data_IF_155486125702
#
_entry.id   IF_155486125702
#
_cell.length_a   1.000
_cell.length_b   1.000
_cell.length_c   1.000
_cell.angle_alpha   90.00
_cell.angle_beta   90.00
_cell.angle_gamma   90.00
#
_symmetry.space_group_name_H-M   'P 1'
#
loop_
_entity.id
_entity.type
_entity.pdbx_description
1 polymer ?
#
# COMPACT_ATOMS: atom_id res chain seq x y z
N UNK A 1 21.53 -6.14 -3.84
CA UNK A 1 20.61 -6.01 -3.98
C UNK A 1 19.29 -6.14 -2.88
N UNK A 2 18.87 -5.46 -2.03
CA UNK A 2 17.98 -5.49 -0.53
C UNK A 2 16.92 -5.73 -1.23
N UNK A 3 15.98 -6.27 -0.41
CA UNK A 3 14.54 -6.34 -0.52
C UNK A 3 13.51 -5.10 -0.85
N UNK A 4 12.61 -5.12 -1.75
CA UNK A 4 12.04 -3.47 -1.75
C UNK A 4 10.54 -4.41 -1.91
N UNK A 5 9.85 -3.62 -1.54
CA UNK A 5 8.24 -3.69 -1.66
C UNK A 5 7.21 -2.23 -1.30
N UNK A 6 6.44 -2.32 -2.09
CA UNK A 6 5.28 -1.15 -1.45
C UNK A 6 3.96 -2.08 -1.59
N UNK A 7 2.71 -1.66 -0.65
CA UNK A 7 1.71 -1.97 -0.77
C UNK A 7 0.63 -1.40 0.32
N UNK A 8 -1.01 -2.30 -0.22
CA UNK A 8 -1.94 -1.01 0.71
C UNK A 8 -2.82 -2.12 1.37
N UNK A 9 -3.50 -1.51 2.55
CA UNK A 9 -4.36 -1.95 3.35
C UNK A 9 -5.64 -1.28 4.04
N UNK A 10 -6.53 -2.02 3.95
CA UNK A 10 -7.93 -1.16 3.95
C UNK A 10 -8.47 -1.84 5.18
N UNK A 11 -8.25 -0.64 6.13
CA UNK A 11 -9.10 -1.32 7.23
C UNK A 11 -10.21 -1.31 7.73
N UNK A 12 -10.61 -2.73 7.33
CA UNK A 12 -12.05 -3.15 7.00
C UNK A 12 -12.34 -4.37 6.54
N UNK A 13 -13.86 -4.92 7.17
CA UNK A 13 -13.74 -5.93 7.07
C UNK A 13 -15.17 -6.40 5.92
N UNK A 14 -15.62 -5.25 5.67
CA UNK A 14 -16.32 -5.03 4.27
C UNK A 14 -15.75 -5.32 2.89
N UNK A 15 -16.05 -6.63 2.55
CA UNK A 15 -15.09 -7.14 1.69
C UNK A 15 -15.79 -6.06 0.13
N UNK A 16 -17.08 -6.70 0.06
CA UNK A 16 -18.03 -5.79 -0.84
C UNK A 16 -17.85 -4.63 -1.25
N UNK A 17 -17.95 -3.64 -0.39
CA UNK A 17 -17.58 -2.30 -0.28
C UNK A 17 -16.31 -1.79 -0.80
N UNK A 18 -15.29 -2.42 -0.10
CA UNK A 18 -13.92 -2.87 -1.18
C UNK A 18 -13.85 -3.02 -2.19
N UNK A 19 -14.06 -3.80 -2.59
CA UNK A 19 -14.38 -4.01 -4.46
C UNK A 19 -14.85 -2.89 -5.20
N UNK A 20 -16.27 -2.66 -4.81
CA UNK A 20 -16.73 -1.28 -5.48
C UNK A 20 -16.34 0.15 -5.28
N UNK A 21 -15.33 0.09 -4.30
CA UNK A 21 -14.25 1.31 -3.74
C UNK A 21 -12.48 1.21 -4.95
N UNK A 22 -12.32 -0.08 -4.83
CA UNK A 22 -11.24 -0.58 -5.88
C UNK A 22 -11.36 -0.48 -7.56
N UNK A 23 -12.62 -0.70 -7.58
CA UNK A 23 -13.55 -0.28 -8.83
C UNK A 23 -13.94 0.67 -9.52
N UNK A 24 -14.59 1.86 -8.54
CA UNK A 24 -14.04 3.24 -8.73
C UNK A 24 -13.38 3.77 -8.56
N UNK A 25 -11.88 3.51 -7.99
CA UNK A 25 -10.39 3.47 -8.29
C UNK A 25 -10.11 3.29 -9.86
N UNK A 26 -10.36 2.51 -10.43
CA UNK A 26 -9.63 1.84 -11.59
C UNK A 26 -10.36 2.74 -12.79
N UNK A 27 -12.07 3.15 -12.45
CA UNK A 27 -12.57 4.01 -13.40
C UNK A 27 -12.46 5.64 -13.04
N UNK A 28 -12.52 5.88 -11.97
CA UNK A 28 -12.27 7.31 -11.76
C UNK A 28 -11.09 8.25 -11.11
N UNK A 29 -9.77 7.43 -11.15
CA UNK A 29 -8.60 7.74 -11.19
C UNK A 29 -7.18 6.86 -11.58
N UNK A 30 -8.16 6.21 -12.39
CA UNK A 30 -6.59 5.29 -13.40
C UNK A 30 -5.37 5.71 -12.92
N UNK A 31 -4.86 6.74 -13.18
CA UNK A 31 -3.37 7.68 -13.00
C UNK A 31 -2.84 7.41 -12.27
N UNK A 32 -3.50 7.27 -10.88
CA UNK A 32 -2.80 6.53 -9.44
C UNK A 32 -2.49 4.99 -9.69
N UNK A 33 -3.18 4.72 -10.70
CA UNK A 33 -2.73 2.47 -10.93
C UNK A 33 -2.13 2.94 -12.46
N UNK A 34 -1.30 4.17 -12.64
CA UNK A 34 -0.32 4.06 -14.16
C UNK A 34 -1.51 3.68 -15.49
N UNK A 35 -2.73 4.03 -15.68
CA UNK A 35 -3.43 4.64 -16.65
C UNK A 35 -2.93 5.60 -17.31
N UNK A 36 -2.07 5.62 -18.58
CA UNK A 36 -2.24 6.90 -18.76
C UNK A 36 -3.63 8.21 -19.23
N UNK A 37 -3.73 9.02 -18.69
CA UNK A 37 -4.75 9.90 -19.43
C UNK A 37 -5.04 10.38 -20.27
N UNK A 38 -4.29 10.47 -21.17
CA UNK A 38 -4.51 11.15 -22.83
C UNK A 38 -4.80 9.74 -24.00
N UNK A 39 -5.66 9.37 -24.08
CA UNK A 39 -5.82 8.47 -25.47
C UNK A 39 -5.53 8.81 -26.20
N UNK A 40 -4.97 9.93 -26.80
CA UNK A 40 -4.33 10.83 -28.06
C UNK A 40 -2.32 10.72 -28.14
N UNK A 41 -1.71 9.54 -27.24
CA UNK A 41 -0.64 9.86 -27.38
C UNK A 41 -0.18 8.22 -27.77
N UNK A 42 -0.90 7.83 -28.85
CA UNK A 42 -0.56 5.79 -29.71
C UNK A 42 0.08 6.96 -31.20
N UNK A 43 0.87 7.43 -31.12
CA UNK A 43 1.96 7.83 -32.72
C UNK A 43 2.72 6.36 -33.24
N UNK A 44 2.28 5.14 -33.39
CA UNK A 44 2.92 4.27 -34.09
C UNK A 44 1.94 3.11 -34.76
N UNK A 45 1.27 3.05 -35.78
CA UNK A 45 0.26 2.22 -36.55
C UNK A 45 0.87 1.09 -36.28
N UNK A 46 0.04 0.28 -35.79
CA UNK A 46 0.05 -0.65 -36.10
C UNK A 46 -1.91 -1.21 -35.25
N UNK A 47 -2.62 -2.27 -35.97
CA UNK A 47 -4.04 -2.09 -36.15
C UNK A 47 -4.75 -2.62 -34.66
N UNK A 48 -5.87 -2.39 -34.39
CA UNK A 48 -6.83 -3.41 -33.14
C UNK A 48 -5.97 -3.49 -31.98
N UNK A 49 -6.57 -2.62 -31.01
CA UNK A 49 -6.92 -3.00 -29.40
C UNK A 49 -8.03 -1.63 -28.68
N UNK A 50 -9.08 -1.64 -29.15
CA UNK A 50 -9.88 -0.98 -28.04
C UNK A 50 -9.83 -1.87 -26.54
N UNK A 51 -8.92 -2.35 -26.38
CA UNK A 51 -8.48 -3.12 -25.33
C UNK A 51 -8.98 -1.65 -24.16
N UNK A 52 -9.83 -1.70 -23.28
CA UNK A 52 -9.87 -0.89 -22.23
C UNK A 52 -8.65 -1.75 -21.35
N UNK A 53 -7.52 -0.90 -21.26
CA UNK A 53 -6.82 -1.54 -20.32
C UNK A 53 -6.79 -2.22 -18.96
N UNK A 54 -7.54 -3.24 -18.60
CA UNK A 54 -8.09 -4.23 -17.58
C UNK A 54 -6.84 -3.90 -16.05
N UNK A 55 -7.38 -3.39 -15.20
CA UNK A 55 -6.84 -2.83 -13.93
C UNK A 55 -6.81 -4.39 -13.40
N UNK A 56 -5.59 -4.97 -12.70
CA UNK A 56 -5.11 -6.08 -12.48
C UNK A 56 -4.66 -5.54 -10.97
N UNK A 57 -5.55 -5.97 -9.95
CA UNK A 57 -5.52 -6.38 -8.60
C UNK A 57 -5.24 -7.88 -7.80
N UNK A 58 -5.01 -7.88 -6.79
CA UNK A 58 -4.45 -9.03 -6.15
C UNK A 58 -5.22 -8.58 -4.78
N UNK A 59 -6.04 -9.29 -4.31
CA UNK A 59 -7.13 -9.00 -3.18
C UNK A 59 -6.74 -10.23 -1.99
N UNK A 60 -6.76 -9.96 -0.66
CA UNK A 60 -6.50 -10.74 0.44
C UNK A 60 -7.26 -9.95 1.15
N UNK A 61 -7.77 -10.68 2.39
CA UNK A 61 -8.52 -10.31 3.40
C UNK A 61 -8.89 -10.98 4.96
N UNK A 62 -7.97 -10.53 6.25
CA UNK A 62 -8.42 -11.33 7.51
C UNK A 62 -9.31 -10.75 7.84
N UNK A 63 -10.16 -10.63 9.14
CA UNK A 63 -10.96 -9.97 10.29
C UNK A 63 -10.91 -8.81 10.44
N UNK A 64 -9.66 -8.07 10.11
CA UNK A 64 -10.09 -6.80 9.91
C UNK A 64 -9.30 -5.64 8.77
N UNK A 65 -8.39 -6.49 8.11
CA UNK A 65 -7.65 -6.01 7.03
C UNK A 65 -8.09 -6.38 5.70
N UNK A 66 -7.90 -5.57 4.71
CA UNK A 66 -7.92 -5.97 3.05
C UNK A 66 -6.67 -5.39 2.59
N UNK A 67 -5.87 -6.40 2.08
CA UNK A 67 -4.52 -5.73 1.54
C UNK A 67 -4.72 -6.24 -0.03
N UNK A 68 -4.14 -4.76 -0.78
CA UNK A 68 -4.31 -4.82 -2.36
C UNK A 68 -2.59 -4.63 -2.65
N UNK A 69 -2.53 -5.97 -3.70
CA UNK A 69 -1.31 -5.43 -4.39
C UNK A 69 -1.48 -4.94 -5.83
N UNK A 70 -0.97 -4.24 -6.74
CA UNK A 70 -0.72 -3.85 -8.19
C UNK A 70 0.47 -3.56 -8.76
N UNK A 71 0.66 -3.89 -9.74
CA UNK A 71 2.56 -3.70 -10.67
C UNK A 71 2.61 -1.92 -10.44
N UNK A 72 1.97 -1.02 -10.64
CA UNK A 72 1.98 0.15 -10.08
C UNK A 72 2.38 0.80 -8.49
N UNK A 73 2.38 -0.20 -7.31
CA UNK A 73 2.68 0.18 -6.40
C UNK A 73 4.17 0.05 -5.88
N UNK A 74 4.31 1.21 -5.93
CA UNK A 74 5.93 1.30 -5.71
C UNK A 74 6.50 2.25 -4.92
N UNK A 75 7.30 2.60 -4.09
CA UNK A 75 7.89 3.82 -3.40
C UNK A 75 6.96 5.11 -4.01
N UNK A 76 5.97 5.90 -2.89
CA UNK A 76 5.90 7.06 -3.87
C UNK A 76 4.46 7.35 -4.71
N UNK A 77 4.35 6.09 -5.59
CA UNK A 77 3.11 5.76 -6.24
C UNK A 77 1.68 5.08 -5.11
N UNK A 78 2.05 4.41 -3.95
CA UNK A 78 1.43 3.51 -3.42
C UNK A 78 0.94 4.74 -2.39
N UNK A 79 1.13 5.25 -1.79
CA UNK A 79 0.81 6.65 -1.33
C UNK A 79 -0.28 7.39 -1.83
N UNK A 80 -0.14 7.79 -3.24
CA UNK A 80 -1.63 8.38 -4.12
C UNK A 80 -2.36 7.05 -4.34
N UNK A 81 -2.36 6.22 -4.37
CA UNK A 81 -3.61 5.62 -4.34
C UNK A 81 -4.30 5.19 -3.10
N UNK A 82 -3.41 4.63 -1.86
CA UNK A 82 -4.02 4.92 -0.48
C UNK A 82 -4.61 6.18 -0.46
N UNK A 83 -4.48 7.46 -1.44
CA UNK A 83 -4.57 9.14 -0.70
C UNK A 83 -6.11 8.99 -1.42
N UNK A 84 -6.36 8.28 -2.84
CA UNK A 84 -7.72 8.23 -3.64
C UNK A 84 -8.17 7.06 -2.90
N UNK A 85 -7.60 6.27 -2.69
CA UNK A 85 -9.00 5.17 -2.04
C UNK A 85 -9.68 5.36 -0.85
N UNK A 86 -8.38 6.14 -0.04
CA UNK A 86 -9.47 6.42 1.30
C UNK A 86 -10.47 7.60 0.99
N UNK A 87 -10.99 8.19 0.22
CA UNK A 87 -11.80 8.98 0.39
C UNK A 87 -13.27 8.52 -0.71
N UNK A 88 -12.61 7.34 -1.58
CA UNK A 88 -14.16 6.61 -2.12
C UNK A 88 -14.60 5.59 -0.86
N UNK A 89 -13.84 4.50 0.04
CA UNK A 89 -14.29 3.44 1.16
C UNK A 89 -14.48 4.94 2.49
N UNK A 90 -14.07 5.56 2.43
CA UNK A 90 -14.06 6.42 3.97
C UNK A 90 -13.69 5.63 5.21
N UNK A 91 -13.07 4.59 4.86
CA UNK A 91 -12.12 3.96 5.71
C UNK A 91 -11.15 4.15 5.84
N UNK A 92 -9.98 4.21 7.22
CA UNK A 92 -8.49 3.91 7.40
C UNK A 92 -7.83 3.44 6.08
N UNK A 93 -7.17 4.13 5.34
CA UNK A 93 -6.10 3.18 4.31
C UNK A 93 -4.64 3.06 4.84
N UNK A 94 -4.04 1.89 4.63
CA UNK A 94 -2.61 2.28 5.56
C UNK A 94 -1.90 2.01 3.80
N UNK A 95 -0.78 2.27 4.20
CA UNK A 95 0.16 2.16 2.68
C UNK A 95 1.61 1.99 3.39
N UNK A 96 2.11 0.38 2.96
CA UNK A 96 3.50 0.86 3.57
C UNK A 96 4.50 0.22 2.44
N UNK A 97 5.70 0.60 2.73
CA UNK A 97 6.75 0.77 1.63
C UNK A 97 8.21 0.22 2.23
N UNK A 98 8.53 -1.24 2.20
CA UNK A 98 10.23 -1.19 2.48
C UNK A 98 11.29 -0.69 0.90
N UNK A 99 12.31 -0.44 1.49
CA UNK A 99 13.11 0.42 0.47
C UNK A 99 14.03 -0.43 0.79
N UNK A 100 14.86 -1.22 -0.04
CA UNK A 100 16.44 -1.72 -0.05
C UNK A 100 16.57 -2.38 1.56
N UNK A 101 15.69 -2.70 2.25
CA UNK A 101 15.90 -3.26 3.30
C UNK A 101 16.61 -2.39 4.39
N UNK A 102 16.40 -0.46 3.69
CA UNK A 102 17.06 0.53 4.73
C UNK A 102 16.15 1.50 5.32
N UNK A 103 14.91 1.57 4.39
CA UNK A 103 13.73 2.32 4.89
C UNK A 103 12.58 1.63 4.86
N UNK A 104 11.68 1.58 5.74
CA UNK A 104 10.51 0.93 5.77
C UNK A 104 9.88 2.63 6.17
N UNK A 105 8.75 2.82 5.27
CA UNK A 105 7.41 3.83 5.85
C UNK A 105 6.18 3.54 6.04
N UNK A 106 5.39 4.13 6.74
CA UNK A 106 4.06 3.83 6.99
C UNK A 106 3.27 4.70 7.27
N UNK A 107 2.32 5.03 6.08
CA UNK A 107 1.14 6.03 6.19
C UNK A 107 -0.34 5.67 6.42
N UNK A 108 -1.16 6.50 6.74
CA UNK A 108 -2.70 6.29 7.15
C UNK A 108 -3.45 7.01 6.42
N UNK A 109 -4.20 6.91 5.33
CA UNK A 109 -4.69 8.03 4.88
C UNK A 109 -6.06 7.89 5.75
N UNK A 110 -7.30 8.59 5.78
CA UNK A 110 -8.64 8.88 5.84
C UNK A 110 -9.29 10.13 5.14
N UNK A 111 -10.66 9.80 4.45
CA UNK A 111 -11.18 10.35 3.79
C UNK A 111 -10.52 11.46 2.50
N UNK A 112 -9.59 11.18 1.79
CA UNK A 112 -8.01 11.57 1.34
C UNK A 112 -7.28 12.41 1.88
N UNK A 113 -6.77 12.33 3.34
CA UNK A 113 -6.26 13.21 3.79
C UNK A 113 -5.30 12.45 4.66
N UNK A 114 -3.82 12.76 4.74
CA UNK A 114 -2.89 12.27 5.90
C UNK A 114 -2.77 12.33 6.69
N UNK A 115 -3.25 11.52 7.43
CA UNK A 115 -3.32 11.76 9.21
C UNK A 115 -2.16 10.88 9.87
N UNK A 116 -1.73 9.79 9.75
CA UNK A 116 -0.19 9.85 10.23
C UNK A 116 0.75 9.11 9.73
N UNK A 117 2.13 9.60 9.64
CA UNK A 117 3.11 8.75 9.16
C UNK A 117 4.14 8.40 9.61
N UNK A 118 4.88 7.27 9.38
CA UNK A 118 6.46 6.73 10.15
C UNK A 118 7.24 6.51 9.08
N UNK A 119 8.27 6.84 9.43
CA UNK A 119 9.72 6.22 8.55
C UNK A 119 10.38 5.79 10.06
N UNK A 120 10.70 4.62 9.59
CA UNK A 120 11.72 3.38 10.32
C UNK A 120 12.88 3.25 9.68
N UNK A 121 14.11 3.95 9.80
CA UNK A 121 15.48 4.04 9.12
C UNK A 121 16.45 4.53 10.08
N UNK A 122 17.79 3.79 9.86
CA UNK A 122 19.16 4.18 10.34
C UNK A 122 19.27 5.65 10.21
N UNK A 123 19.35 6.20 11.42
CA UNK A 123 19.62 7.92 11.34
C UNK A 123 20.68 8.35 9.95
N UNK A 124 21.71 8.02 10.05
CA UNK A 124 22.39 7.96 8.55
C UNK A 124 21.80 7.90 7.39
N UNK A 125 20.81 7.09 6.90
CA UNK A 125 20.14 6.55 5.65
C UNK A 125 19.18 7.67 6.16
N UNK A 126 18.50 8.47 6.84
CA UNK A 126 17.49 9.20 7.09
C UNK A 126 18.23 10.77 6.84
N UNK A 127 19.62 11.08 7.04
CA UNK A 127 20.12 12.09 7.00
C UNK A 127 20.30 12.45 5.07
N UNK A 128 21.22 11.13 5.03
CA UNK A 128 21.45 10.80 3.33
C UNK A 128 20.61 11.29 2.21
N UNK A 129 19.08 10.73 2.70
CA UNK A 129 18.36 11.10 1.93
C UNK A 129 16.53 12.07 2.34
N UNK A 130 17.37 13.02 2.72
CA UNK A 130 16.37 14.03 3.98
C UNK A 130 15.15 13.75 4.06
N UNK A 131 14.84 12.26 4.69
CA UNK A 131 13.74 11.91 4.65
C UNK A 131 12.89 12.79 6.02
N UNK A 132 11.95 13.09 6.41
CA UNK A 132 10.95 13.40 7.17
C UNK A 132 9.83 12.83 7.04
N UNK A 133 8.85 12.59 8.22
CA UNK A 133 7.61 12.75 8.12
C UNK A 133 6.70 13.82 7.64
N UNK A 134 5.95 13.54 6.65
CA UNK A 134 4.81 14.75 6.18
C UNK A 134 4.00 14.99 7.26
N UNK A 135 3.54 14.08 8.48
CA UNK A 135 2.55 14.06 8.87
C UNK A 135 2.70 13.09 10.73
N UNK A 136 3.74 13.32 10.99
CA UNK A 136 3.87 13.13 12.64
C UNK A 136 2.81 12.97 13.77
N UNK A 137 1.88 11.58 13.57
CA UNK A 137 0.78 11.72 14.92
C UNK A 137 0.31 10.39 15.60
N UNK A 138 1.31 10.10 16.51
CA UNK A 138 2.05 8.72 16.67
C UNK A 138 0.49 8.04 17.07
N UNK A 139 -0.35 9.01 18.66
CA UNK A 139 -1.34 8.71 18.65
C UNK A 139 -2.56 8.00 17.66
N UNK A 140 -2.68 8.52 16.94
CA UNK A 140 -3.74 8.82 16.10
C UNK A 140 -3.26 7.25 15.24
N UNK A 141 -1.74 6.94 14.64
CA UNK A 141 -1.51 5.62 14.70
C UNK A 141 -1.80 4.71 15.19
N UNK A 142 -1.24 4.62 16.49
CA UNK A 142 -1.64 3.90 17.29
C UNK A 142 -3.17 3.07 17.32
N UNK A 143 -4.03 4.09 17.32
CA UNK A 143 -5.37 3.98 17.48
C UNK A 143 -5.89 3.35 15.98
N UNK A 144 -5.22 3.51 14.86
CA UNK A 144 -5.93 3.03 13.76
C UNK A 144 -5.38 2.13 13.87
N UNK A 145 -4.11 1.59 13.76
CA UNK A 145 -3.06 0.33 13.59
C UNK A 145 -4.22 -0.61 14.85
N UNK A 146 -4.77 -0.14 15.95
CA UNK A 146 -5.75 -0.77 17.21
C UNK A 146 -4.74 -1.70 17.67
N UNK A 147 -3.29 -1.08 18.25
CA UNK A 147 -1.98 -1.31 19.06
C UNK A 147 -1.88 -0.82 20.43
N UNK A 148 -1.63 -1.70 21.03
CA UNK A 148 -1.46 -1.70 22.53
C UNK A 148 -0.10 -0.71 23.15
N UNK A 149 -0.39 0.58 23.66
CA UNK A 149 0.39 1.49 23.76
C UNK A 149 1.85 0.78 24.55
N UNK A 150 1.97 -0.46 24.93
CA UNK A 150 3.72 -0.86 25.15
C UNK A 150 4.37 -1.58 23.48
N UNK A 151 3.30 -2.15 23.12
CA UNK A 151 4.09 -2.62 22.35
C UNK A 151 4.45 -1.61 20.55
N UNK A 152 3.31 -0.39 21.14
CA UNK A 152 3.37 0.48 20.12
C UNK A 152 4.66 1.37 20.22
N UNK A 153 5.14 1.27 21.14
CA UNK A 153 6.57 2.61 22.13
C UNK A 153 7.37 1.09 21.38
N UNK A 154 7.75 0.37 21.40
CA UNK A 154 8.59 -0.62 21.01
C UNK A 154 8.96 -0.56 19.82
N UNK A 155 7.41 -0.69 19.20
CA UNK A 155 7.50 -0.89 17.38
C UNK A 155 8.07 0.84 17.01
N UNK A 156 7.75 1.92 17.16
CA UNK A 156 8.23 3.36 17.41
C UNK A 156 9.68 3.59 17.51
N UNK A 157 10.31 2.70 18.04
CA UNK A 157 12.21 2.80 18.98
C UNK A 157 12.86 2.32 17.90
N UNK A 158 12.21 1.22 16.81
CA UNK A 158 12.93 0.25 15.81
C UNK A 158 13.43 1.02 14.74
N UNK A 159 15.34 0.96 14.23
CA UNK A 159 16.10 1.16 13.33
C UNK A 159 16.30 0.25 12.79
N UNK A 160 15.41 -0.70 12.43
CA UNK A 160 16.17 -2.11 11.44
C UNK A 160 14.27 -1.83 10.78
N UNK A 161 14.20 -1.52 9.54
CA UNK A 161 13.49 -1.82 8.79
C UNK A 161 12.60 -2.82 8.50
N UNK A 162 13.20 -3.89 8.39
CA UNK A 162 12.73 -5.09 7.87
C UNK A 162 12.28 -6.05 9.10
N UNK A 163 13.14 -5.65 10.53
CA UNK A 163 12.43 -6.10 11.87
C UNK A 163 11.00 -4.99 12.27
N UNK A 164 11.24 -3.91 11.70
CA UNK A 164 9.75 -2.81 11.63
C UNK A 164 8.60 -3.95 11.09
N UNK A 165 8.76 -3.99 9.86
CA UNK A 165 8.09 -4.87 8.75
C UNK A 165 7.75 -5.93 9.57
N UNK A 166 8.30 -7.28 10.11
CA UNK A 166 8.11 -8.05 11.04
C UNK A 166 7.00 -7.75 11.90
N UNK A 167 7.45 -7.11 12.75
CA UNK A 167 7.10 -6.33 14.06
C UNK A 167 5.50 -6.06 13.92
N UNK A 168 5.39 -4.97 12.84
CA UNK A 168 4.04 -4.44 12.29
C UNK A 168 2.92 -5.78 11.79
N UNK A 169 3.48 -6.33 10.95
CA UNK A 169 2.84 -7.64 10.66
C UNK A 169 2.29 -8.51 11.78
N UNK A 170 3.13 -8.75 12.88
CA UNK A 170 2.20 -9.73 13.86
C UNK A 170 1.36 -9.17 14.69
N UNK A 171 1.92 -7.49 14.88
CA UNK A 171 0.60 -6.46 15.62
C UNK A 171 -0.87 -6.30 15.04
N UNK A 172 -0.94 -6.21 13.12
CA UNK A 172 -1.64 -6.31 13.03
C UNK A 172 -2.33 -7.37 12.37
N UNK A 173 -1.79 -8.74 12.33
CA UNK A 173 -1.96 -10.13 12.33
C UNK A 173 -2.31 -10.45 10.45
N UNK A 174 -1.34 -10.13 9.22
CA UNK A 174 -1.26 -10.21 8.54
C UNK A 174 0.13 -10.06 8.43
N UNK A 175 0.87 -10.58 7.49
CA UNK A 175 2.36 -10.65 6.87
C UNK A 175 2.43 -9.48 5.86
N UNK A 176 2.76 -8.57 5.90
CA UNK A 176 3.29 -6.98 5.29
C UNK A 176 3.81 -7.36 3.76
N UNK A 177 4.64 -8.06 3.67
CA UNK A 177 5.60 -8.89 3.23
C UNK A 177 5.05 -9.88 1.96
N UNK A 178 4.85 -8.83 0.85
CA UNK A 178 4.36 -9.38 -0.19
C UNK A 178 4.10 -8.06 -0.97
N UNK A 179 4.50 -8.78 -2.11
CA UNK A 179 4.41 -7.84 -3.95
C UNK A 179 4.12 -8.34 -5.11
N UNK A 180 3.27 -7.92 -5.91
CA UNK A 180 3.21 -8.21 -7.30
C UNK A 180 4.23 -9.12 -7.99
N UNK A 181 5.31 -8.97 -7.73
CA UNK A 181 5.87 -9.07 -8.89
C UNK A 181 6.81 -10.36 -7.70
N UNK A 182 6.24 -10.85 -6.41
CA UNK A 182 6.51 -12.34 -6.19
C UNK A 182 5.20 -13.24 -6.40
N UNK A 183 4.27 -13.13 -6.48
CA UNK A 183 3.39 -13.71 -6.78
C UNK A 183 4.00 -15.16 -7.79
N UNK A 184 4.06 -14.99 -8.65
CA UNK A 184 4.40 -16.20 -9.47
C UNK A 184 5.85 -17.25 -9.05
N UNK A 185 6.35 -16.46 -7.91
CA UNK A 185 7.22 -17.47 -7.38
C UNK A 185 7.24 -17.79 -6.20
N UNK A 186 6.35 -17.17 -5.06
CA UNK A 186 5.70 -17.51 -3.74
C UNK A 186 4.01 -18.25 -3.37
N UNK A 187 4.74 -19.76 -3.40
CA UNK A 187 3.48 -20.22 -3.32
C UNK A 187 1.78 -19.46 -2.54
N UNK A 188 2.80 -19.61 -1.07
CA UNK A 188 1.43 -19.01 0.18
C UNK A 188 1.06 -17.30 -0.42
N UNK A 189 1.78 -16.40 -1.38
CA UNK A 189 1.39 -15.50 -1.47
C UNK A 189 -0.06 -15.63 -2.46
N UNK A 190 0.44 -16.65 -3.25
CA UNK A 190 -0.80 -16.76 -4.87
C UNK A 190 -1.90 -17.53 -4.14
N UNK A 191 -1.43 -18.77 -3.36
CA UNK A 191 -2.85 -18.99 -2.06
C UNK A 191 -3.94 -17.71 -1.33
N UNK A 192 -2.69 -17.01 -0.56
CA UNK A 192 -3.61 -15.89 0.05
C UNK A 192 -4.24 -14.89 -0.68
N UNK A 193 -3.95 -14.94 -1.77
CA UNK A 193 -4.26 -13.55 -2.61
C UNK A 193 -4.63 -13.96 -4.22
N UNK A 194 -6.03 -13.47 -4.27
CA UNK A 194 -6.97 -13.65 -5.57
C UNK A 194 -6.96 -12.50 -6.65
N UNK A 195 -7.03 -12.97 -7.87
CA UNK A 195 -6.44 -12.00 -8.93
C UNK A 195 -8.18 -11.38 -9.02
N UNK A 196 -8.52 -9.89 -9.05
CA UNK A 196 -9.30 -9.12 -10.00
C UNK A 196 -9.46 -8.30 -10.82
N UNK A 197 -10.30 -8.56 -11.88
CA UNK A 197 -9.87 -7.29 -12.80
C UNK A 197 -11.15 -6.42 -13.15
N UNK A 198 -10.81 -4.94 -13.15
CA UNK A 198 -11.78 -3.94 -13.53
C UNK A 198 -11.30 -3.56 -15.03
N UNK A 199 -12.31 -3.31 -15.73
CA UNK A 199 -12.55 -2.68 -16.80
C UNK A 199 -12.14 -1.26 -16.00
#
# INVERSE_FOLDING_TARGET
>A
MGRSFANLHIKSNHFEKTIEALKALSEGSGEVLGKSSNPNQAVSDDAQSEQTQKTVMYISSNENWISVLHDYFVWGTVKKAGKSLSRLIEEPVMTVGLINDEIFELSIFEKGDLQAERILCHPLVRDEYGLQEQRLQDDYLREALDIREEAFDDFIRMTSPAQAVDKLSELVGMSLWSDFEWLPYEEELKDRFKKYEFA
#
